data_IF_332446684220
#
_entry.id   IF_332446684220
#
_cell.length_a   1.000
_cell.length_b   1.000
_cell.length_c   1.000
_cell.angle_alpha   90.00
_cell.angle_beta   90.00
_cell.angle_gamma   90.00
#
_symmetry.space_group_name_H-M   'P 1'
#
loop_
_entity.id
_entity.type
_entity.pdbx_description
1 polymer ?
#
# COMPACT_ATOMS: atom_id res chain seq x y z
N UNK A 1 59.46 40.53 11.70
CA UNK A 1 59.02 40.89 10.21
C UNK A 1 59.46 39.66 9.46
N UNK A 2 58.90 38.73 9.03
CA UNK A 2 59.09 37.70 8.28
C UNK A 2 57.87 37.82 7.43
N UNK A 3 57.53 37.87 5.98
CA UNK A 3 56.51 37.70 5.52
C UNK A 3 56.05 36.47 4.74
N UNK A 4 55.53 35.78 4.89
CA UNK A 4 55.27 34.53 3.78
C UNK A 4 54.44 34.41 2.88
N UNK A 5 55.01 34.38 1.72
CA UNK A 5 54.61 34.17 0.49
C UNK A 5 53.29 33.40 0.08
N UNK A 6 52.10 33.53 -0.12
CA UNK A 6 51.39 32.00 -0.10
C UNK A 6 51.21 32.17 -1.83
N UNK A 7 51.62 31.20 -2.06
CA UNK A 7 52.03 30.95 -3.94
C UNK A 7 50.58 30.29 -4.08
N UNK A 8 49.14 30.66 -4.98
CA UNK A 8 48.16 29.51 -5.44
C UNK A 8 48.43 28.84 -6.47
N UNK A 9 48.83 27.86 -6.55
CA UNK A 9 49.06 26.93 -7.90
C UNK A 9 47.56 26.98 -8.17
N UNK A 10 47.16 27.30 -9.53
CA UNK A 10 46.04 26.82 -10.53
C UNK A 10 46.09 25.33 -11.05
N UNK A 11 45.55 24.66 -10.84
CA UNK A 11 45.70 23.67 -11.50
C UNK A 11 44.17 23.80 -12.68
N UNK A 12 44.62 24.22 -13.72
CA UNK A 12 43.77 24.31 -15.35
C UNK A 12 43.27 22.69 -15.51
N UNK A 13 42.64 22.04 -15.40
CA UNK A 13 41.68 20.70 -16.20
C UNK A 13 41.50 21.07 -17.20
N UNK A 14 42.19 20.85 -18.41
CA UNK A 14 41.21 20.40 -20.00
C UNK A 14 40.52 19.46 -19.81
N UNK A 15 39.33 19.36 -20.17
CA UNK A 15 38.33 18.19 -20.22
C UNK A 15 38.29 18.27 -21.89
N UNK A 16 39.11 17.35 -22.26
CA UNK A 16 38.60 17.00 -24.22
C UNK A 16 37.29 16.25 -24.37
N UNK A 17 36.75 16.78 -24.83
CA UNK A 17 35.67 16.24 -25.06
C UNK A 17 35.58 15.81 -26.64
N UNK A 18 35.93 14.41 -26.75
CA UNK A 18 35.82 13.82 -27.86
C UNK A 18 35.09 13.39 -28.32
N UNK A 19 34.24 13.41 -29.59
CA UNK A 19 33.06 13.13 -29.76
C UNK A 19 33.29 11.50 -30.63
N UNK A 20 32.82 10.71 -29.67
CA UNK A 20 32.51 9.52 -30.29
C UNK A 20 31.28 8.95 -31.06
N UNK A 21 31.37 9.03 -31.98
CA UNK A 21 30.01 8.96 -33.23
C UNK A 21 29.54 7.41 -33.15
N UNK A 22 28.16 7.39 -32.21
CA UNK A 22 27.78 6.13 -32.06
C UNK A 22 27.03 5.36 -33.17
N UNK A 23 27.98 4.85 -34.23
CA UNK A 23 26.60 4.26 -34.58
C UNK A 23 25.80 3.15 -34.55
N UNK A 24 24.30 3.71 -34.20
CA UNK A 24 23.26 3.15 -33.52
C UNK A 24 22.94 2.02 -34.96
N UNK A 25 23.13 0.51 -34.28
CA UNK A 25 23.01 -0.53 -35.14
C UNK A 25 21.22 -0.77 -35.00
N UNK A 26 20.22 -0.90 -35.84
CA UNK A 26 18.83 -1.36 -35.83
C UNK A 26 18.36 -2.05 -35.66
N UNK A 27 19.30 -3.21 -34.74
CA UNK A 27 18.76 -4.79 -34.23
C UNK A 27 19.09 -5.05 -32.92
N UNK A 28 19.36 -3.51 -31.82
CA UNK A 28 19.64 -4.07 -30.03
C UNK A 28 18.14 -4.38 -30.10
N UNK A 29 17.55 -5.22 -29.64
CA UNK A 29 16.29 -5.50 -28.56
C UNK A 29 16.96 -5.44 -27.57
N UNK A 30 16.61 -3.82 -26.97
CA UNK A 30 17.27 -3.36 -25.70
C UNK A 30 16.25 -4.36 -24.48
N UNK A 31 16.85 -4.96 -24.05
CA UNK A 31 15.97 -6.13 -22.99
C UNK A 31 16.11 -4.88 -21.93
N UNK A 32 14.94 -3.89 -21.63
CA UNK A 32 14.61 -3.33 -20.41
C UNK A 32 14.07 -4.45 -19.34
N UNK A 33 15.46 -4.90 -18.63
CA UNK A 33 14.95 -5.20 -17.69
C UNK A 33 14.10 -3.64 -16.44
N UNK A 34 13.47 -3.82 -16.17
CA UNK A 34 13.13 -2.69 -15.15
C UNK A 34 13.03 -3.53 -13.95
N UNK A 35 14.57 -2.74 -13.51
CA UNK A 35 15.37 -2.96 -12.13
C UNK A 35 13.82 -2.66 -11.61
N UNK A 36 12.48 -3.41 -10.83
CA UNK A 36 11.96 -3.32 -9.64
C UNK A 36 13.01 -2.37 -8.94
N UNK A 37 12.94 -1.21 -8.67
CA UNK A 37 13.16 -0.72 -6.97
C UNK A 37 12.93 -1.84 -5.95
N UNK A 38 13.77 -2.04 -5.22
CA UNK A 38 13.62 -3.44 -4.43
C UNK A 38 13.54 -2.74 -3.20
N UNK A 39 12.25 -2.43 -2.81
CA UNK A 39 11.98 -1.43 -1.46
C UNK A 39 12.46 -2.23 -0.32
N UNK A 40 13.39 -1.57 0.71
CA UNK A 40 14.08 -2.07 1.52
C UNK A 40 12.80 -3.25 2.58
N UNK A 41 13.16 -3.86 2.99
CA UNK A 41 12.55 -4.27 3.87
C UNK A 41 11.89 -3.60 5.42
N UNK A 42 10.63 -3.28 5.19
CA UNK A 42 10.36 -2.42 6.03
C UNK A 42 10.78 -2.38 7.81
N UNK A 43 11.25 -4.00 7.97
CA UNK A 43 12.07 -3.87 9.42
C UNK A 43 13.53 -3.42 8.87
N UNK A 44 14.22 -3.14 8.24
CA UNK A 44 15.51 -2.20 8.07
C UNK A 44 14.92 -1.03 8.14
N UNK A 45 13.62 -0.82 7.46
CA UNK A 45 13.62 0.73 8.03
C UNK A 45 13.01 1.52 8.86
N UNK A 46 12.90 0.80 10.06
CA UNK A 46 12.54 0.98 11.38
C UNK A 46 13.71 2.09 12.24
N UNK A 47 15.09 1.76 11.69
CA UNK A 47 16.05 2.17 12.60
C UNK A 47 16.10 2.36 13.74
N UNK A 48 15.91 3.92 13.83
CA UNK A 48 16.04 4.34 16.15
C UNK A 48 14.39 4.37 16.27
N UNK A 49 13.16 4.40 15.21
CA UNK A 49 12.24 4.26 15.35
C UNK A 49 11.40 3.16 16.42
N UNK A 50 11.16 3.48 18.22
CA UNK A 50 10.75 2.50 18.49
C UNK A 50 9.12 1.49 18.26
N UNK A 51 9.24 0.61 18.71
CA UNK A 51 7.83 -0.27 18.40
C UNK A 51 7.69 -0.88 19.83
N UNK A 52 6.31 -1.50 19.46
CA UNK A 52 5.80 -2.70 20.36
C UNK A 52 5.85 -3.53 19.14
N UNK A 53 5.77 -4.83 20.25
CA UNK A 53 6.10 -6.28 19.56
C UNK A 53 4.67 -7.10 20.33
N UNK A 54 4.02 -7.03 19.36
CA UNK A 54 2.28 -7.72 19.88
C UNK A 54 1.90 -8.88 19.51
N UNK A 55 1.38 -10.06 19.69
CA UNK A 55 0.70 -11.63 19.41
C UNK A 55 -0.82 -10.68 18.95
N UNK A 56 -0.44 -11.48 17.66
CA UNK A 56 -2.09 -11.32 16.91
C UNK A 56 -3.01 -11.72 17.50
N UNK A 57 -2.93 -13.14 17.84
CA UNK A 57 -3.93 -14.56 18.22
C UNK A 57 -4.50 -14.33 19.39
N UNK A 58 -3.77 -13.15 20.40
CA UNK A 58 -4.42 -12.67 21.91
C UNK A 58 -4.47 -11.26 21.96
N UNK A 59 -5.67 -11.18 22.70
CA UNK A 59 -6.39 -9.87 22.56
C UNK A 59 -6.08 -9.66 24.22
N UNK A 60 -5.43 -10.72 25.22
CA UNK A 60 -5.45 -9.93 26.38
C UNK A 60 -3.75 -10.05 26.77
N UNK A 61 -2.97 -11.20 26.92
CA UNK A 61 -1.98 -10.77 26.96
C UNK A 61 -1.00 -10.85 25.87
N UNK A 62 -0.72 -10.22 24.90
CA UNK A 62 -0.57 -9.31 23.82
C UNK A 62 0.39 -8.57 23.23
N UNK A 63 0.81 -7.95 24.27
CA UNK A 63 2.46 -7.01 24.15
C UNK A 63 3.85 -7.61 24.82
N UNK A 64 4.82 -8.13 24.19
CA UNK A 64 6.22 -8.28 24.69
C UNK A 64 6.58 -7.24 25.18
N UNK A 65 6.58 -7.64 26.61
CA UNK A 65 7.19 -6.61 27.33
C UNK A 65 8.36 -7.22 28.12
N UNK A 66 9.67 -6.65 28.80
CA UNK A 66 10.29 -6.50 30.01
C UNK A 66 9.84 -6.63 31.29
N UNK A 67 10.34 -7.11 32.14
CA UNK A 67 9.52 -7.11 33.42
C UNK A 67 10.08 -5.97 34.19
N UNK A 68 9.76 -4.93 35.07
CA UNK A 68 10.07 -3.71 35.60
C UNK A 68 11.34 -3.96 36.59
N UNK A 69 11.37 -5.36 36.79
CA UNK A 69 12.30 -5.63 38.57
C UNK A 69 13.27 -6.36 37.93
N UNK A 70 13.18 -7.24 37.19
CA UNK A 70 14.21 -8.17 36.82
C UNK A 70 14.66 -8.52 35.46
N UNK A 71 15.37 -9.31 34.91
CA UNK A 71 15.28 -9.40 33.53
C UNK A 71 14.53 -10.49 32.62
N UNK A 72 13.47 -11.28 33.12
CA UNK A 72 12.43 -11.47 32.71
C UNK A 72 11.50 -11.38 31.76
N UNK A 73 11.39 -11.81 30.33
CA UNK A 73 10.65 -11.19 28.99
C UNK A 73 9.28 -11.78 28.97
N UNK A 74 8.20 -11.39 29.17
CA UNK A 74 6.74 -12.10 28.97
C UNK A 74 5.84 -11.26 28.55
N UNK A 75 4.54 -10.84 28.21
CA UNK A 75 3.45 -10.45 27.76
C UNK A 75 2.53 -9.37 28.72
N UNK A 76 2.17 -9.02 28.27
CA UNK A 76 1.37 -7.72 28.78
C UNK A 76 0.08 -7.56 28.58
N UNK A 77 -1.07 -7.24 28.82
CA UNK A 77 -2.19 -6.92 28.76
C UNK A 77 -2.39 -5.81 27.64
N UNK A 78 -2.26 -4.89 27.59
CA UNK A 78 -2.72 -3.91 27.11
C UNK A 78 -0.77 -2.88 26.65
N UNK A 79 -0.80 -1.75 26.06
CA UNK A 79 0.18 -0.90 25.95
C UNK A 79 0.15 0.22 26.75
N UNK A 80 1.11 -0.02 28.01
CA UNK A 80 0.76 1.05 29.67
C UNK A 80 1.51 2.09 29.42
N UNK A 81 1.93 2.40 27.94
CA UNK A 81 2.80 3.60 27.51
C UNK A 81 4.38 3.17 28.07
N UNK A 82 4.86 2.15 28.71
CA UNK A 82 6.07 2.06 29.51
C UNK A 82 7.15 1.34 28.75
N UNK A 83 8.67 1.84 28.85
CA UNK A 83 9.44 1.94 27.96
C UNK A 83 9.74 0.31 27.95
N UNK A 84 9.31 -0.59 28.87
CA UNK A 84 9.78 -2.19 28.65
C UNK A 84 8.74 -2.73 28.06
N UNK A 85 7.55 -2.41 27.23
CA UNK A 85 7.08 -2.14 26.23
C UNK A 85 7.73 -1.86 25.03
N UNK A 86 8.87 -0.59 24.91
CA UNK A 86 9.07 -0.22 23.90
C UNK A 86 10.34 -1.02 23.04
N UNK A 87 10.48 -1.42 22.20
CA UNK A 87 12.16 -1.92 21.57
C UNK A 87 12.70 -1.56 20.24
N UNK A 88 13.70 -1.87 20.58
CA UNK A 88 14.53 -1.43 19.28
C UNK A 88 14.93 -2.32 18.30
N UNK A 89 14.12 -2.40 16.99
CA UNK A 89 14.81 -3.56 16.42
C UNK A 89 15.91 -3.27 15.50
N UNK A 90 17.60 -3.60 15.56
CA UNK A 90 18.18 -3.27 15.48
C UNK A 90 18.89 -4.49 13.91
N UNK A 91 19.52 -3.91 12.74
CA UNK A 91 20.10 -4.60 12.03
C UNK A 91 21.43 -4.64 12.37
N UNK A 92 22.12 -6.12 12.02
CA UNK A 92 23.12 -6.61 12.46
C UNK A 92 23.86 -6.85 10.96
N UNK A 93 23.63 -7.38 10.64
CA UNK A 93 24.17 -8.15 9.05
C UNK A 93 23.36 -7.73 8.01
N UNK A 94 23.31 -6.42 7.41
CA UNK A 94 22.74 -5.84 6.36
C UNK A 94 21.20 -6.07 6.03
N UNK A 95 20.70 -5.96 7.32
CA UNK A 95 19.04 -6.73 7.13
C UNK A 95 19.03 -8.08 6.93
N UNK A 96 19.93 -8.68 7.28
CA UNK A 96 19.53 -10.57 7.22
C UNK A 96 19.37 -10.82 8.55
N UNK A 97 19.73 -9.99 9.52
CA UNK A 97 19.76 -10.48 11.20
C UNK A 97 19.31 -9.44 12.00
N UNK A 98 18.63 -9.25 13.11
CA UNK A 98 18.44 -8.24 14.21
C UNK A 98 18.67 -8.69 15.20
N UNK A 99 18.96 -7.43 16.14
CA UNK A 99 18.82 -7.64 17.62
C UNK A 99 17.35 -6.86 17.84
N UNK A 100 16.51 -7.48 18.54
CA UNK A 100 15.68 -7.14 19.48
C UNK A 100 16.05 -6.62 21.14
N UNK A 101 16.36 -5.22 21.12
CA UNK A 101 16.27 -3.87 22.29
C UNK A 101 15.27 -3.47 22.64
N UNK A 102 14.94 -3.53 24.48
CA UNK A 102 14.24 -3.09 25.03
C UNK A 102 14.86 -1.66 25.50
N UNK A 103 14.14 -1.00 25.08
CA UNK A 103 14.14 0.91 25.66
C UNK A 103 14.39 1.06 27.29
N UNK A 104 13.47 0.56 27.87
CA UNK A 104 13.81 0.50 29.09
C UNK A 104 12.86 -0.15 29.91
N UNK A 105 13.26 -0.39 31.53
CA UNK A 105 12.96 -1.53 32.46
C UNK A 105 14.22 -1.99 33.60
N UNK A 106 13.81 -2.70 33.96
CA UNK A 106 15.32 -2.97 34.92
C UNK A 106 16.71 -3.01 33.93
N UNK A 107 16.48 -3.48 32.75
CA UNK A 107 17.44 -3.23 32.41
C UNK A 107 17.39 -2.53 30.64
N UNK A 108 17.90 -1.17 30.82
CA UNK A 108 17.86 -0.22 30.27
C UNK A 108 18.84 -1.17 28.65
N UNK A 109 18.35 -0.88 27.17
CA UNK A 109 19.13 -1.50 25.91
C UNK A 109 19.48 -3.07 26.41
N UNK A 110 18.75 -3.55 27.09
CA UNK A 110 18.74 -5.24 26.89
C UNK A 110 18.47 -5.65 26.01
N UNK A 111 19.24 -6.40 25.59
CA UNK A 111 18.98 -7.39 24.29
C UNK A 111 18.29 -8.41 24.76
N UNK A 112 16.94 -9.35 23.95
CA UNK A 112 16.20 -10.17 24.35
C UNK A 112 17.37 -11.45 24.04
N UNK A 113 17.61 -12.56 24.91
CA UNK A 113 18.80 -13.49 24.87
C UNK A 113 17.51 -14.71 25.10
N UNK A 114 17.53 -15.64 25.08
CA UNK A 114 17.29 -17.38 25.24
C UNK A 114 18.08 -18.28 25.86
N UNK A 115 17.74 -18.66 27.59
CA UNK A 115 19.15 -19.57 28.30
C UNK A 115 18.04 -21.03 28.41
N UNK A 116 18.60 -21.99 27.97
CA UNK A 116 17.75 -23.44 28.35
C UNK A 116 18.72 -24.83 26.98
N UNK A 117 17.99 -25.77 27.33
CA UNK A 117 18.62 -27.03 26.68
C UNK A 117 17.00 -27.43 25.50
N UNK A 118 17.52 -28.17 24.80
CA UNK A 118 16.21 -28.64 23.68
C UNK A 118 14.64 -28.78 24.04
N UNK A 119 14.43 -27.90 23.81
CA UNK A 119 12.48 -28.07 24.81
C UNK A 119 12.01 -26.98 25.42
N UNK A 120 13.37 -26.22 26.12
CA UNK A 120 12.83 -25.18 27.22
C UNK A 120 13.87 -24.10 27.26
N UNK A 121 13.45 -23.12 26.44
CA UNK A 121 14.12 -21.93 26.20
C UNK A 121 13.29 -20.80 26.81
N UNK A 122 13.76 -20.23 27.56
CA UNK A 122 13.71 -19.06 28.65
C UNK A 122 14.00 -17.73 28.42
N UNK A 123 13.17 -16.63 27.84
CA UNK A 123 13.75 -15.29 27.50
C UNK A 123 14.13 -14.53 28.42
N UNK A 124 15.37 -13.68 28.27
CA UNK A 124 15.58 -13.00 29.37
C UNK A 124 16.25 -11.86 28.66
N UNK A 125 16.44 -10.45 29.54
CA UNK A 125 17.52 -9.15 28.94
C UNK A 125 18.69 -9.74 29.38
N UNK A 126 19.91 -9.30 28.03
CA UNK A 126 21.25 -8.99 28.61
C UNK A 126 21.63 -8.30 28.35
N UNK A 127 23.06 -7.86 29.05
CA UNK A 127 23.42 -6.47 28.48
C UNK A 127 24.97 -6.99 28.14
N UNK A 128 25.59 -6.68 27.05
CA UNK A 128 26.77 -6.90 26.60
C UNK A 128 27.61 -7.85 25.80
N UNK A 129 26.52 -8.72 25.70
CA UNK A 129 26.68 -10.30 24.09
C UNK A 129 25.92 -9.98 23.58
N UNK A 130 25.73 -9.67 22.28
CA UNK A 130 24.54 -9.99 21.14
C UNK A 130 24.91 -11.75 21.13
N UNK A 131 24.11 -12.35 21.87
CA UNK A 131 24.39 -13.99 21.35
C UNK A 131 23.13 -14.39 20.70
N UNK A 132 21.95 -13.63 20.94
CA UNK A 132 20.70 -14.09 19.74
C UNK A 132 19.99 -12.70 18.90
N UNK A 133 19.86 -13.65 18.19
CA UNK A 133 19.97 -12.90 16.43
C UNK A 133 18.16 -13.47 16.03
N UNK A 134 17.56 -12.40 15.27
CA UNK A 134 16.38 -12.66 14.90
C UNK A 134 16.07 -12.35 13.47
N UNK A 135 15.18 -13.07 12.64
CA UNK A 135 14.73 -12.60 11.63
C UNK A 135 13.22 -12.54 11.80
N UNK A 136 12.80 -11.73 10.67
CA UNK A 136 11.34 -11.34 10.53
C UNK A 136 10.98 -11.61 9.01
N UNK A 137 10.21 -12.87 9.45
CA UNK A 137 9.35 -13.35 8.02
C UNK A 137 8.09 -12.92 7.97
N UNK A 138 7.82 -11.88 6.72
CA UNK A 138 6.58 -12.22 6.68
C UNK A 138 5.59 -13.12 6.39
N UNK A 139 4.54 -12.79 6.86
CA UNK A 139 3.54 -13.53 6.96
C UNK A 139 2.84 -13.64 5.58
N UNK A 140 2.65 -14.50 4.35
CA UNK A 140 2.08 -13.83 3.66
C UNK A 140 0.89 -13.81 3.02
N UNK A 141 0.89 -12.19 2.29
CA UNK A 141 -0.87 -11.75 2.13
C UNK A 141 -0.89 -11.07 3.58
N UNK A 142 -0.35 -10.19 4.08
CA UNK A 142 0.07 -9.65 5.75
C UNK A 142 0.74 -8.89 6.12
N UNK A 143 0.85 -7.96 6.65
CA UNK A 143 1.61 -7.12 7.62
C UNK A 143 2.27 -8.00 9.03
N UNK A 144 1.95 -8.91 9.15
CA UNK A 144 2.36 -9.55 10.24
C UNK A 144 3.82 -10.36 9.83
N UNK A 145 4.39 -10.78 11.07
CA UNK A 145 5.60 -11.51 10.86
C UNK A 145 5.57 -12.71 11.99
N UNK A 146 6.15 -13.93 11.10
CA UNK A 146 6.97 -15.20 11.95
C UNK A 146 8.40 -14.15 12.87
N UNK A 147 8.71 -14.44 14.06
CA UNK A 147 10.07 -13.79 14.49
C UNK A 147 10.85 -15.58 14.71
N UNK A 148 11.57 -15.50 13.78
CA UNK A 148 12.91 -16.80 13.65
C UNK A 148 14.00 -16.40 14.07
N UNK A 149 13.93 -17.05 15.43
CA UNK A 149 15.52 -17.45 15.86
C UNK A 149 16.41 -17.43 15.24
N UNK A 150 17.54 -17.09 14.85
CA UNK A 150 18.71 -17.20 13.76
C UNK A 150 20.02 -17.73 14.11
N UNK A 151 19.94 -18.80 15.39
CA UNK A 151 20.97 -19.42 16.11
C UNK A 151 21.76 -20.80 15.01
N UNK A 152 22.61 -20.74 15.32
CA UNK A 152 23.08 -22.09 14.25
C UNK A 152 22.08 -23.24 14.67
N UNK A 153 21.32 -23.30 14.98
CA UNK A 153 20.71 -24.82 15.15
C UNK A 153 20.49 -25.16 13.60
N UNK A 154 20.24 -26.60 13.37
CA UNK A 154 19.67 -27.28 12.44
C UNK A 154 18.28 -27.06 11.96
N UNK A 155 17.27 -26.38 13.46
CA UNK A 155 15.97 -26.55 12.52
C UNK A 155 15.65 -25.02 13.01
N UNK A 156 14.85 -24.78 12.58
CA UNK A 156 13.79 -23.54 12.34
C UNK A 156 13.21 -22.97 13.82
N UNK A 157 13.21 -22.20 14.75
CA UNK A 157 12.77 -21.92 16.19
C UNK A 157 12.15 -20.57 16.32
N UNK A 158 10.76 -20.64 16.48
CA UNK A 158 10.10 -19.11 15.89
C UNK A 158 10.02 -18.84 17.51
N UNK A 159 10.08 -17.65 17.70
CA UNK A 159 9.47 -16.84 19.01
C UNK A 159 7.81 -17.15 19.26
N UNK A 160 7.67 -17.39 20.00
CA UNK A 160 6.27 -18.57 20.19
C UNK A 160 5.65 -18.03 21.88
N UNK A 161 4.28 -18.01 21.40
CA UNK A 161 3.39 -17.42 22.86
C UNK A 161 2.95 -19.16 23.90
N UNK A 162 3.48 -19.15 24.92
CA UNK A 162 3.14 -20.09 25.48
C UNK A 162 2.58 -19.94 27.01
N UNK A 163 1.33 -20.70 27.78
CA UNK A 163 0.70 -20.08 28.68
C UNK A 163 -0.18 -18.74 28.14
N UNK A 164 -0.32 -17.85 29.71
CA UNK A 164 -0.85 -17.30 29.58
C UNK A 164 -0.36 -15.30 29.50
N UNK A 165 1.00 -15.49 29.87
CA UNK A 165 1.98 -14.41 29.43
C UNK A 165 3.17 -15.04 29.25
N UNK A 166 3.85 -16.66 29.14
CA UNK A 166 4.93 -16.05 28.79
C UNK A 166 4.98 -16.18 27.38
N UNK A 167 6.62 -16.55 27.24
CA UNK A 167 7.21 -16.87 25.65
C UNK A 167 8.27 -17.33 25.50
N UNK A 168 8.22 -18.22 24.47
CA UNK A 168 9.52 -18.69 24.10
C UNK A 168 10.14 -19.29 23.06
N UNK A 169 11.13 -20.07 22.50
CA UNK A 169 11.41 -20.10 20.86
C UNK A 169 11.36 -21.96 20.70
N UNK A 170 10.91 -22.23 19.82
CA UNK A 170 9.79 -23.75 19.60
C UNK A 170 9.97 -23.99 18.21
N UNK A 171 10.11 -24.74 17.77
CA UNK A 171 10.02 -25.58 15.93
C UNK A 171 8.12 -25.19 16.07
N UNK A 172 8.00 -24.89 14.77
CA UNK A 172 6.47 -25.11 14.50
C UNK A 172 6.42 -25.78 13.49
N UNK A 173 5.18 -26.44 13.02
CA UNK A 173 5.02 -26.78 11.88
C UNK A 173 4.34 -26.52 10.94
N UNK A 174 3.59 -25.17 10.81
CA UNK A 174 3.20 -23.96 10.28
C UNK A 174 3.44 -22.65 10.15
N UNK A 175 3.77 -22.28 9.60
CA UNK A 175 4.09 -20.54 9.88
C UNK A 175 2.76 -19.96 9.96
N UNK A 176 1.48 -20.29 9.79
CA UNK A 176 0.40 -19.60 10.05
C UNK A 176 -0.01 -20.22 11.32
N UNK A 177 0.09 -20.71 12.60
CA UNK A 177 0.63 -21.01 13.87
C UNK A 177 0.20 -19.41 14.69
N UNK A 178 -0.95 -19.31 14.87
CA UNK A 178 -1.02 -17.87 16.00
C UNK A 178 -0.24 -17.73 16.68
N UNK A 179 0.10 -18.12 17.89
CA UNK A 179 1.04 -18.17 18.77
C UNK A 179 2.34 -17.91 18.36
N UNK A 180 2.80 -18.00 17.06
CA UNK A 180 4.26 -17.30 16.50
C UNK A 180 3.65 -16.33 15.40
N UNK A 181 2.65 -15.88 15.76
CA UNK A 181 1.97 -14.30 14.42
C UNK A 181 2.77 -13.41 15.71
N UNK A 182 3.37 -12.36 14.91
CA UNK A 182 3.90 -10.84 15.73
C UNK A 182 3.57 -10.05 14.67
N UNK A 183 2.56 -8.56 15.34
CA UNK A 183 2.43 -7.54 14.82
C UNK A 183 3.72 -6.34 15.05
N UNK A 184 4.22 -5.47 14.16
CA UNK A 184 5.27 -4.79 14.44
C UNK A 184 4.52 -3.43 14.62
N UNK A 185 4.33 -3.14 15.73
CA UNK A 185 3.71 -1.58 15.85
C UNK A 185 4.69 0.05 16.36
N UNK A 186 4.80 0.87 15.11
CA UNK A 186 5.48 2.28 15.63
C UNK A 186 5.06 2.96 16.78
N UNK A 187 5.77 3.43 18.02
CA UNK A 187 5.34 4.10 19.29
C UNK A 187 4.90 5.30 18.58
N UNK A 188 5.91 5.88 17.46
CA UNK A 188 5.58 6.91 16.88
C UNK A 188 4.22 7.23 15.82
N UNK A 189 3.79 8.93 15.76
CA UNK A 189 2.76 8.91 14.87
C UNK A 189 3.43 8.93 13.29
N UNK A 190 2.72 8.12 12.64
CA UNK A 190 3.32 8.47 10.79
C UNK A 190 2.52 9.58 10.51
N UNK A 191 2.99 10.49 9.62
CA UNK A 191 2.82 11.26 8.49
C UNK A 191 3.29 10.87 7.23
N UNK A 192 2.33 10.46 6.35
CA UNK A 192 2.20 10.34 4.84
C UNK A 192 2.18 11.26 3.87
N UNK A 193 3.79 10.71 3.26
CA UNK A 193 4.41 11.92 2.43
C UNK A 193 3.75 11.75 1.27
N UNK A 194 3.73 10.37 0.76
CA UNK A 194 3.44 10.43 -0.65
C UNK A 194 2.74 8.70 -0.72
N UNK A 195 2.06 8.95 -2.14
CA UNK A 195 1.92 7.19 -2.80
C UNK A 195 1.75 7.57 -3.90
N UNK A 196 3.07 6.75 -4.26
CA UNK A 196 2.96 6.09 -5.61
C UNK A 196 2.41 4.66 -6.32
N UNK A 197 1.51 4.85 -7.26
CA UNK A 197 0.52 3.81 -7.41
C UNK A 197 1.79 2.83 -8.54
N UNK A 198 1.64 1.87 -8.47
CA UNK A 198 2.36 0.85 -9.65
C UNK A 198 1.41 0.13 -10.60
N UNK A 199 1.61 0.61 -11.65
CA UNK A 199 0.65 -0.20 -12.47
C UNK A 199 0.90 -1.11 -13.35
N UNK A 200 0.43 -2.44 -13.57
CA UNK A 200 0.70 -3.54 -14.23
C UNK A 200 0.65 -3.16 -15.69
N UNK A 201 1.88 -3.63 -16.34
CA UNK A 201 2.13 -3.08 -17.54
C UNK A 201 1.48 -3.65 -18.43
N UNK A 202 0.67 -3.49 -19.40
CA UNK A 202 -0.34 -3.99 -20.34
C UNK A 202 -1.69 -4.12 -19.73
N UNK A 203 -1.48 -4.44 -18.41
CA UNK A 203 -3.51 -4.47 -17.33
C UNK A 203 -4.22 -3.05 -17.92
N UNK A 204 -4.82 -3.70 -18.70
CA UNK A 204 -6.43 -2.99 -19.35
C UNK A 204 -7.55 -3.50 -18.41
N UNK A 205 -8.53 -2.36 -17.97
CA UNK A 205 -9.32 -2.59 -16.99
C UNK A 205 -10.60 -2.11 -18.09
N UNK A 206 -11.29 -3.21 -17.83
CA UNK A 206 -12.26 -3.55 -19.00
C UNK A 206 -13.86 -2.75 -17.92
N UNK A 207 -14.72 -1.68 -18.67
CA UNK A 207 -15.44 -1.28 -18.02
C UNK A 207 -16.42 -2.42 -18.23
N UNK A 208 -17.09 -1.92 -16.46
CA UNK A 208 -18.63 -2.90 -17.06
C UNK A 208 -19.69 -2.16 -17.15
N UNK A 209 -20.63 -2.16 -17.92
CA UNK A 209 -21.89 -1.33 -18.47
C UNK A 209 -23.06 -1.82 -17.33
N UNK A 210 -23.67 -1.46 -16.51
CA UNK A 210 -24.38 -1.71 -15.93
C UNK A 210 -25.89 -0.54 -16.30
N UNK A 211 -26.86 -1.53 -16.70
CA UNK A 211 -28.24 -0.70 -17.17
C UNK A 211 -28.84 -0.46 -15.92
N UNK A 212 -29.12 1.24 -16.09
CA UNK A 212 -29.73 1.57 -14.93
C UNK A 212 -31.03 2.02 -15.23
N UNK A 213 -31.78 2.34 -16.74
CA UNK A 213 -33.48 2.23 -17.18
C UNK A 213 -32.95 1.93 -19.00
N UNK A 214 -34.22 2.04 -18.93
CA UNK A 214 -34.55 1.61 -20.15
C UNK A 214 -35.67 2.81 -20.55
N UNK A 215 -35.69 3.64 -21.61
CA UNK A 215 -36.18 5.28 -21.65
C UNK A 215 -37.09 4.61 -23.00
N UNK A 216 -38.78 4.45 -22.83
CA UNK A 216 -39.65 4.43 -23.96
C UNK A 216 -39.82 5.73 -25.02
N UNK A 217 -39.39 5.65 -26.33
CA UNK A 217 -39.31 6.98 -27.00
C UNK A 217 -40.30 6.80 -28.17
N UNK A 218 -41.65 6.95 -28.20
CA UNK A 218 -42.16 6.54 -29.25
C UNK A 218 -42.48 8.10 -29.94
N UNK A 219 -42.69 8.14 -31.11
CA UNK A 219 -42.88 9.45 -32.55
C UNK A 219 -44.38 8.98 -32.85
N UNK A 220 -45.89 9.19 -32.54
CA UNK A 220 -46.67 8.61 -32.72
C UNK A 220 -47.02 9.02 -34.29
N UNK A 221 -46.13 10.65 -34.52
CA UNK A 221 -46.30 11.67 -35.97
C UNK A 221 -45.95 11.35 -36.94
N UNK A 222 -46.80 11.73 -37.69
CA UNK A 222 -46.27 11.68 -39.01
C UNK A 222 -44.87 12.82 -39.61
N UNK A 223 -44.29 13.88 -38.69
CA UNK A 223 -43.53 14.55 -38.89
C UNK A 223 -41.90 13.62 -38.46
N UNK A 224 -40.77 14.11 -38.18
CA UNK A 224 -39.53 13.99 -37.64
C UNK A 224 -39.52 15.00 -36.22
N UNK A 225 -39.30 14.44 -35.42
CA UNK A 225 -39.25 15.70 -33.93
C UNK A 225 -37.97 15.17 -33.45
N UNK A 226 -37.59 16.30 -32.79
CA UNK A 226 -36.19 16.83 -32.09
C UNK A 226 -36.32 16.61 -30.68
N UNK A 227 -36.18 15.17 -29.72
CA UNK A 227 -35.93 15.70 -28.34
C UNK A 227 -35.10 15.45 -27.66
N UNK A 228 -35.23 16.21 -26.64
CA UNK A 228 -33.96 16.34 -25.47
C UNK A 228 -34.66 15.59 -24.39
N UNK A 229 -33.35 14.90 -23.84
CA UNK A 229 -33.39 13.94 -22.90
C UNK A 229 -32.59 14.69 -21.52
N UNK A 230 -32.72 14.47 -20.77
CA UNK A 230 -31.99 15.06 -19.17
C UNK A 230 -32.17 13.92 -18.14
N UNK A 231 -30.84 13.19 -18.72
CA UNK A 231 -30.93 12.05 -17.28
C UNK A 231 -29.55 12.18 -16.65
N UNK A 232 -30.38 11.79 -15.20
CA UNK A 232 -29.26 11.61 -14.07
C UNK A 232 -29.88 10.70 -13.29
N UNK A 233 -28.26 10.06 -12.90
CA UNK A 233 -28.23 8.89 -12.02
C UNK A 233 -27.06 9.43 -11.06
N UNK A 234 -27.11 8.38 -9.34
CA UNK A 234 -26.43 8.72 -8.50
C UNK A 234 -25.58 7.03 -8.76
N UNK A 235 -24.41 7.46 -8.53
CA UNK A 235 -23.76 5.87 -8.44
C UNK A 235 -22.60 6.34 -7.10
N UNK A 236 -22.20 5.17 -6.50
CA UNK A 236 -21.49 5.14 -5.68
C UNK A 236 -19.96 4.47 -6.04
N UNK A 237 -18.82 5.47 -6.01
CA UNK A 237 -17.75 5.22 -5.80
C UNK A 237 -17.12 5.11 -4.80
N UNK A 238 -15.71 4.38 -4.46
CA UNK A 238 -15.65 3.34 -3.31
C UNK A 238 -14.61 3.33 -3.41
N UNK A 239 -13.25 3.53 -2.40
CA UNK A 239 -12.07 3.33 -2.29
C UNK A 239 -11.14 2.94 -0.87
N UNK A 240 -10.65 1.57 -1.39
CA UNK A 240 -10.37 0.88 0.22
C UNK A 240 -8.54 0.72 -0.15
N UNK A 241 -7.41 0.99 0.86
CA UNK A 241 -6.27 1.44 1.22
C UNK A 241 -6.07 -0.01 1.78
N UNK A 242 -5.23 -1.06 1.63
CA UNK A 242 -4.79 -2.35 2.27
C UNK A 242 -3.28 -2.86 2.18
N UNK A 243 -2.23 -2.58 3.59
CA UNK A 243 -1.44 -3.29 3.12
C UNK A 243 -1.05 -4.57 3.34
N UNK A 244 -0.17 -4.82 2.14
CA UNK A 244 0.19 -6.38 2.12
C UNK A 244 1.52 -7.02 2.46
N UNK A 245 2.41 -6.13 3.00
CA UNK A 245 3.78 -5.94 3.29
C UNK A 245 4.08 -5.20 4.25
N UNK A 246 4.50 -5.27 5.54
CA UNK A 246 5.29 -3.88 6.25
C UNK A 246 4.85 -4.07 8.10
N UNK A 247 5.01 -3.38 8.52
CA UNK A 247 4.33 -2.90 9.80
C UNK A 247 2.57 -2.24 9.48
N UNK A 248 2.08 -2.31 10.86
CA UNK A 248 1.20 -2.29 11.05
C UNK A 248 0.99 -0.70 11.25
N UNK A 249 0.59 0.12 10.71
CA UNK A 249 0.23 1.66 10.83
C UNK A 249 -0.80 2.20 11.43
N UNK A 250 -2.45 1.20 10.98
CA UNK A 250 -3.21 1.36 10.95
C UNK A 250 -3.89 2.54 11.83
N UNK A 251 -3.41 2.58 13.24
CA UNK A 251 -3.76 3.26 14.52
C UNK A 251 -2.88 4.63 14.68
N UNK A 252 -1.83 4.51 13.69
CA UNK A 252 -0.64 6.04 13.73
C UNK A 252 -0.31 6.86 12.99
N UNK A 253 -1.09 6.44 12.15
CA UNK A 253 -1.47 7.56 10.65
C UNK A 253 -1.96 9.03 11.52
N UNK A 254 -1.66 9.92 11.66
CA UNK A 254 -2.39 11.47 11.70
C UNK A 254 -2.66 11.46 10.68
N UNK A 255 -2.31 11.96 9.29
CA UNK A 255 -2.63 12.74 8.27
C UNK A 255 -3.72 12.46 7.77
N UNK A 256 -4.67 13.18 7.68
CA UNK A 256 -6.10 13.25 6.44
C UNK A 256 -5.60 13.90 5.31
N UNK A 257 -4.18 13.10 4.75
CA UNK A 257 -3.09 13.51 3.58
C UNK A 257 -4.72 13.01 2.50
N UNK A 258 -4.90 14.16 1.59
CA UNK A 258 -5.74 14.03 0.28
C UNK A 258 -4.58 13.19 -0.53
N UNK A 259 -4.92 12.28 -1.10
CA UNK A 259 -4.32 11.08 -1.77
C UNK A 259 -4.93 11.28 -2.94
N UNK A 260 -4.08 11.51 -4.39
CA UNK A 260 -4.63 11.41 -5.49
C UNK A 260 -5.39 9.97 -5.88
N UNK A 261 -6.25 10.00 -6.82
CA UNK A 261 -6.41 8.50 -7.11
C UNK A 261 -5.17 8.23 -8.54
N UNK A 262 -5.40 7.14 -9.18
CA UNK A 262 -5.10 6.54 -10.28
C UNK A 262 -6.12 7.15 -10.94
N UNK A 263 -6.55 7.75 -12.24
CA UNK A 263 -7.04 7.67 -13.29
C UNK A 263 -7.28 6.79 -14.43
N UNK A 264 -8.12 6.09 -14.59
CA UNK A 264 -8.21 5.00 -15.76
C UNK A 264 -8.50 6.33 -17.17
N UNK A 265 -7.42 5.83 -18.10
CA UNK A 265 -7.50 6.71 -19.05
C UNK A 265 -7.16 5.80 -20.40
N UNK A 266 -8.29 5.45 -21.43
CA UNK A 266 -7.94 4.42 -22.63
C UNK A 266 -8.04 2.84 -22.02
N UNK A 267 -8.53 2.66 -20.46
CA UNK A 267 -8.81 1.18 -20.18
C UNK A 267 -6.87 1.36 -19.09
N UNK A 268 -6.15 1.68 -19.17
CA UNK A 268 -5.14 1.94 -18.78
C UNK A 268 -5.30 3.05 -17.45
N UNK A 269 -4.23 2.63 -16.34
CA UNK A 269 -4.08 3.54 -14.91
C UNK A 269 -3.00 4.51 -15.64
N UNK A 270 -3.37 6.03 -15.53
CA UNK A 270 -2.84 7.18 -15.45
C UNK A 270 -2.06 7.32 -14.32
N UNK A 271 -1.22 7.60 -13.70
CA UNK A 271 -0.75 8.03 -12.86
C UNK A 271 -0.31 9.80 -12.51
N UNK A 272 -0.83 9.91 -13.43
CA UNK A 272 -0.45 11.51 -13.25
C UNK A 272 -1.77 12.30 -12.49
N UNK A 273 -0.54 13.30 -11.78
CA UNK A 273 -1.59 13.76 -10.54
C UNK A 273 -2.55 14.77 -10.86
N UNK A 274 -3.51 13.90 -10.92
CA UNK A 274 -4.67 15.01 -11.35
C UNK A 274 -5.18 15.51 -9.34
N UNK A 275 -5.38 16.38 -9.38
CA UNK A 275 -6.13 17.40 -7.92
C UNK A 275 -7.70 17.09 -7.46
N UNK A 276 -7.83 16.63 -8.87
CA UNK A 276 -9.56 16.67 -9.20
C UNK A 276 -10.63 15.65 -8.71
N UNK A 277 -9.32 14.74 -7.68
CA UNK A 277 -10.04 13.51 -7.28
C UNK A 277 -9.55 13.36 -6.10
N UNK A 278 -9.41 13.54 -4.45
CA UNK A 278 -8.90 13.14 -3.52
C UNK A 278 -9.30 12.20 -2.35
N UNK A 279 -9.11 11.17 -2.12
CA UNK A 279 -9.97 10.43 -1.57
C UNK A 279 -8.83 10.30 0.05
N UNK A 280 -9.47 10.01 1.38
CA UNK A 280 -8.67 10.23 2.60
C UNK A 280 -8.11 8.57 2.55
N UNK A 281 -6.41 8.62 3.01
CA UNK A 281 -5.94 7.82 3.22
C UNK A 281 -6.68 6.86 4.66
N UNK A 282 -6.62 5.85 4.79
CA UNK A 282 -7.26 5.18 5.49
C UNK A 282 -7.04 3.52 5.77
N UNK A 283 -6.13 2.77 5.90
CA UNK A 283 -6.20 1.46 5.64
C UNK A 283 -6.66 1.00 6.62
N UNK A 284 -7.45 -0.64 5.48
CA UNK A 284 -8.12 -1.49 6.26
C UNK A 284 -9.84 -0.73 6.11
N UNK A 285 -9.99 0.67 6.10
CA UNK A 285 -11.06 1.48 5.72
C UNK A 285 -11.85 1.29 4.37
N UNK A 286 -12.48 1.33 3.50
CA UNK A 286 -13.74 1.71 2.71
C UNK A 286 -14.41 2.99 2.70
N UNK A 287 -13.65 3.93 2.12
CA UNK A 287 -14.49 5.55 1.88
C UNK A 287 -15.32 5.13 0.72
N UNK A 288 -16.90 5.59 0.74
CA UNK A 288 -17.78 5.58 0.02
C UNK A 288 -18.02 6.83 0.26
N UNK A 289 -18.09 7.49 -1.53
CA UNK A 289 -18.86 8.25 -1.92
C UNK A 289 -19.94 8.62 -2.58
N UNK A 290 -21.22 9.07 -2.98
CA UNK A 290 -22.65 9.44 -3.74
C UNK A 290 -22.11 10.24 -4.56
N UNK A 291 -21.95 10.04 -6.31
CA UNK A 291 -21.84 11.60 -7.12
C UNK A 291 -23.44 10.82 -7.78
N UNK A 292 -23.20 12.25 -8.29
CA UNK A 292 -24.87 11.97 -9.31
C UNK A 292 -24.42 12.60 -11.02
N UNK A 293 -24.85 11.96 -11.62
CA UNK A 293 -23.90 12.09 -12.76
C UNK A 293 -25.10 12.19 -13.82
N UNK A 294 -25.32 13.44 -14.47
CA UNK A 294 -26.14 14.06 -15.51
C UNK A 294 -25.43 14.31 -16.66
N UNK A 295 -26.34 13.97 -17.63
CA UNK A 295 -26.12 14.28 -19.01
C UNK A 295 -27.48 14.67 -19.85
N UNK A 296 -26.89 15.45 -20.48
CA UNK A 296 -28.63 16.00 -21.70
C UNK A 296 -27.89 15.85 -23.01
N UNK A 297 -28.95 14.78 -23.77
CA UNK A 297 -28.18 14.50 -25.68
C UNK A 297 -29.94 14.95 -26.06
N UNK A 298 -29.62 15.17 -27.10
CA UNK A 298 -31.14 15.63 -28.71
C UNK A 298 -30.85 14.36 -29.15
N UNK A 299 -31.95 13.68 -29.58
CA UNK A 299 -32.62 12.79 -30.49
C UNK A 299 -33.45 13.04 -31.53
N UNK A 300 -33.24 13.09 -32.42
CA UNK A 300 -33.97 13.16 -33.69
C UNK A 300 -34.72 11.65 -34.30
N UNK A 301 -36.29 11.65 -33.84
CA UNK A 301 -37.17 10.69 -34.10
C UNK A 301 -37.73 11.01 -35.16
N UNK A 302 -37.68 10.16 -36.44
CA UNK A 302 -38.26 9.90 -37.76
C UNK A 302 -39.44 9.71 -37.48
N UNK A 303 -40.54 10.09 -38.57
CA UNK A 303 -41.71 10.03 -38.46
C UNK A 303 -42.12 8.19 -37.18
N UNK A 304 -43.34 8.20 -36.78
CA UNK A 304 -43.54 6.87 -36.83
C UNK A 304 -42.72 6.00 -36.20
N UNK A 305 -41.52 6.43 -35.94
CA UNK A 305 -40.46 5.67 -35.15
C UNK A 305 -40.72 5.63 -33.85
N UNK A 306 -40.55 4.24 -33.13
CA UNK A 306 -40.28 3.77 -32.04
C UNK A 306 -39.06 3.13 -31.59
N UNK A 307 -38.69 4.24 -30.27
CA UNK A 307 -37.16 3.50 -29.30
C UNK A 307 -37.10 3.20 -28.23
N UNK A 308 -36.20 2.40 -27.66
CA UNK A 308 -35.64 2.11 -26.30
C UNK A 308 -34.17 2.59 -26.31
N UNK A 309 -33.96 3.37 -25.19
CA UNK A 309 -32.45 3.92 -25.07
C UNK A 309 -32.43 3.08 -23.79
N UNK A 310 -31.77 2.17 -23.88
CA UNK A 310 -31.02 1.60 -22.67
C UNK A 310 -29.81 2.60 -22.31
N UNK A 311 -29.97 3.39 -20.90
CA UNK A 311 -29.25 3.71 -20.16
C UNK A 311 -27.69 3.25 -19.37
N UNK A 312 -26.76 3.02 -19.71
CA UNK A 312 -25.76 2.65 -19.14
C UNK A 312 -25.20 3.12 -18.30
N UNK A 313 -24.88 2.67 -17.30
CA UNK A 313 -23.37 3.35 -16.54
C UNK A 313 -22.41 2.61 -16.93
N UNK A 314 -21.15 3.62 -16.77
CA UNK A 314 -19.97 2.87 -17.63
C UNK A 314 -19.22 3.07 -16.71
N UNK A 315 -18.86 1.54 -15.40
CA UNK A 315 -18.06 1.60 -14.15
C UNK A 315 -16.83 0.50 -14.26
N UNK A 316 -15.56 1.09 -13.75
CA UNK A 316 -14.67 0.28 -13.56
C UNK A 316 -14.27 -0.35 -11.93
N UNK A 317 -13.99 -1.12 -12.32
CA UNK A 317 -13.38 -2.33 -11.04
C UNK A 317 -11.77 -2.44 -10.62
N UNK A 318 -11.46 -1.33 -10.28
CA UNK A 318 -9.61 -1.47 -9.90
C UNK A 318 -9.71 -1.70 -8.50
N UNK A 319 -7.69 -2.47 -9.52
CA UNK A 319 -7.00 -2.97 -8.31
C UNK A 319 -5.61 -2.71 -8.76
N UNK A 320 -4.89 -2.20 -7.96
CA UNK A 320 -3.48 -0.99 -8.29
C UNK A 320 -2.53 -1.49 -7.17
N UNK A 321 -1.73 -1.90 -6.76
CA UNK A 321 -0.14 -2.10 -5.97
C UNK A 321 -0.25 -0.22 -5.91
N UNK A 322 0.35 0.38 -4.92
CA UNK A 322 1.13 1.12 -4.14
C UNK A 322 2.27 1.21 -3.45
N UNK A 323 3.26 1.92 -3.38
CA UNK A 323 3.83 2.64 -2.29
C UNK A 323 3.38 3.53 -1.68
N UNK A 324 3.27 3.03 -0.48
CA UNK A 324 3.10 4.61 0.43
C UNK A 324 4.18 4.82 1.43
N UNK A 325 4.82 6.06 1.18
CA UNK A 325 5.90 6.56 1.79
C UNK A 325 5.53 7.55 2.98
N UNK A 326 5.93 7.11 4.24
CA UNK A 326 5.39 7.77 6.04
C UNK A 326 7.49 7.91 6.39
N UNK A 327 6.46 9.35 7.21
CA UNK A 327 7.66 9.83 7.92
C UNK A 327 7.28 9.85 9.48
N UNK A 328 8.29 9.45 9.89
CA UNK A 328 7.85 9.39 11.64
C UNK A 328 7.89 10.52 12.11
N UNK A 329 6.82 11.56 12.80
CA UNK A 329 7.03 12.50 13.53
C UNK A 329 8.23 12.81 14.47
N UNK A 330 9.18 12.29 15.24
CA UNK A 330 9.45 12.31 16.15
C UNK A 330 11.09 11.90 15.81
N UNK A 331 11.43 10.65 15.20
CA UNK A 331 12.78 10.59 15.02
C UNK A 331 12.86 10.66 13.31
N UNK A 332 11.91 10.88 12.60
CA UNK A 332 12.10 11.32 11.00
C UNK A 332 12.04 10.57 9.98
N UNK A 333 12.53 9.39 10.62
CA UNK A 333 12.41 8.13 10.33
C UNK A 333 11.33 8.16 8.60
N UNK A 334 11.94 7.81 7.30
CA UNK A 334 11.20 7.09 5.89
C UNK A 334 10.63 5.93 5.83
N UNK A 335 9.50 5.70 6.43
CA UNK A 335 9.19 4.24 6.00
C UNK A 335 8.25 4.17 4.73
N UNK A 336 8.81 2.82 3.54
CA UNK A 336 8.12 2.71 2.62
C UNK A 336 6.97 1.70 2.40
N UNK A 337 5.80 1.19 2.46
CA UNK A 337 4.96 0.36 2.56
C UNK A 337 4.44 -0.16 1.40
N UNK A 338 4.25 -1.46 1.01
CA UNK A 338 3.87 -1.86 0.29
C UNK A 338 2.40 -2.31 0.40
N UNK A 339 1.32 -1.65 -0.54
CA UNK A 339 -0.13 -2.13 -0.15
C UNK A 339 -0.70 -2.36 -1.51
N UNK A 340 -2.10 -2.39 -1.58
CA UNK A 340 -3.27 -2.96 -2.43
C UNK A 340 -4.16 -1.96 -2.53
N UNK A 341 -4.48 -1.37 -3.50
CA UNK A 341 -5.71 -0.06 -3.61
C UNK A 341 -6.79 -0.65 -4.56
N UNK A 342 -7.54 -1.03 -3.93
CA UNK A 342 -8.85 -1.13 -4.45
C UNK A 342 -10.02 -0.37 -4.61
N UNK A 343 -11.02 0.31 -5.64
CA UNK A 343 -11.75 0.95 -5.65
C UNK A 343 -12.48 0.84 -7.18
N UNK A 344 -13.89 1.60 -7.17
CA UNK A 344 -14.99 1.45 -8.09
C UNK A 344 -15.08 3.33 -8.83
N UNK A 345 -14.65 2.85 -9.63
CA UNK A 345 -14.90 4.36 -10.62
C UNK A 345 -16.13 4.32 -11.40
N UNK A 346 -16.79 5.43 -11.47
CA UNK A 346 -17.69 5.30 -12.70
C UNK A 346 -17.19 6.64 -14.00
N UNK A 347 -17.06 6.75 -15.09
CA UNK A 347 -16.87 7.59 -16.25
C UNK A 347 -17.61 7.88 -16.68
N UNK A 348 -19.02 7.94 -16.77
CA UNK A 348 -20.20 8.10 -16.86
C UNK A 348 -21.37 7.52 -17.34
N UNK A 349 -22.57 8.01 -18.47
CA UNK A 349 -23.27 7.28 -18.54
C UNK A 349 -22.79 7.19 -20.44
N UNK A 350 -23.39 5.69 -21.02
CA UNK A 350 -23.52 5.80 -22.22
C UNK A 350 -24.93 5.18 -22.56
N UNK A 351 -25.32 5.40 -23.77
CA UNK A 351 -26.91 5.02 -24.30
C UNK A 351 -26.55 4.23 -25.63
N UNK A 352 -27.72 2.97 -25.82
CA UNK A 352 -27.54 2.26 -26.50
C UNK A 352 -29.20 2.18 -27.23
N UNK A 353 -29.56 2.79 -28.44
CA UNK A 353 -30.59 3.00 -29.24
C UNK A 353 -31.07 1.60 -29.34
N UNK A 354 -32.48 1.23 -29.42
CA UNK A 354 -32.43 0.44 -30.06
C UNK A 354 -34.07 0.48 -30.60
N UNK A 355 -33.86 0.55 -32.30
CA UNK A 355 -35.29 0.59 -32.80
C UNK A 355 -35.99 -0.58 -32.86
N UNK A 356 -37.62 -0.49 -32.36
CA UNK A 356 -38.03 -1.76 -32.72
C UNK A 356 -39.58 -1.95 -33.61
N UNK A 357 -38.70 -0.39 -34.44
CA UNK A 357 -39.49 -0.79 -35.58
C UNK A 357 -39.11 -0.89 -37.29
N UNK A 358 -37.60 -1.08 -36.98
CA UNK A 358 -36.67 -0.95 -37.87
C UNK A 358 -36.02 0.24 -38.94
N UNK A 359 -36.02 1.30 -38.16
CA UNK A 359 -35.92 2.65 -38.99
C UNK A 359 -34.81 2.71 -37.99
N UNK A 360 -33.81 3.13 -39.20
CA UNK A 360 -32.30 4.08 -38.75
C UNK A 360 -32.38 5.04 -37.38
N UNK A 361 -31.37 4.94 -36.60
CA UNK A 361 -31.61 6.00 -35.54
C UNK A 361 -30.26 6.34 -35.94
N UNK A 362 -30.62 8.16 -35.77
CA UNK A 362 -29.78 9.15 -35.95
C UNK A 362 -29.65 9.95 -34.47
N UNK A 363 -28.67 9.79 -33.91
CA UNK A 363 -28.36 10.48 -32.90
C UNK A 363 -27.56 11.35 -32.50
N UNK A 364 -27.98 12.80 -32.10
CA UNK A 364 -26.85 13.21 -32.62
C UNK A 364 -26.54 13.93 -30.82
N UNK A 365 -24.62 14.11 -30.47
CA UNK A 365 -24.27 14.08 -29.11
C UNK A 365 -24.32 13.06 -28.60
N UNK A 366 -24.67 11.70 -29.12
CA UNK A 366 -23.91 10.27 -27.97
C UNK A 366 -22.64 10.47 -28.37
N UNK A 367 -21.87 9.66 -27.15
CA UNK A 367 -20.71 9.57 -27.46
C UNK A 367 -20.73 7.76 -27.40
N UNK A 368 -20.09 7.18 -28.44
CA UNK A 368 -20.16 6.01 -28.90
C UNK A 368 -19.37 4.99 -28.06
N UNK A 369 -19.71 4.25 -27.28
CA UNK A 369 -19.14 3.23 -26.17
C UNK A 369 -18.07 2.91 -26.77
N UNK A 370 -17.89 2.69 -28.00
CA UNK A 370 -15.97 1.97 -28.59
C UNK A 370 -15.95 3.40 -28.83
N UNK A 371 -15.75 4.26 -28.56
CA UNK A 371 -14.86 5.72 -28.58
C UNK A 371 -14.07 6.10 -28.12
N UNK A 372 -12.88 6.35 -27.58
CA UNK A 372 -11.74 6.72 -26.60
C UNK A 372 -12.51 7.48 -26.04
N UNK A 373 -12.70 7.75 -24.64
CA UNK A 373 -12.95 9.31 -23.86
C UNK A 373 -12.00 9.81 -23.95
N UNK A 374 -11.97 11.10 -24.68
CA UNK A 374 -11.34 12.09 -24.34
C UNK A 374 -11.33 12.79 -23.15
#
# INVERSE_FOLDING_TARGET
MKQILFTIFSFLIFISCEKDNIEISPNASVNIQTKRSRIANPIDQLRDMQVNIRLVADTRYCYLSGSPSNTAVNRHDWDDGSERQRWYIKSRTGGISYNMMMVGGAKVNGEIAFNGGPGEFNPFLNNGLPLDVFKFENVPNTNFYNIVYAQPFKEKLYLYAIGDRDVTVKKIDNNKDSKAIWEIIPVEDLELIDIKYEPIAGKKFTPVPELRQTIDVPNPTGITVLQQFNISEQVTETSSFSNVEGITTTYKITTKGKVGLPIIADGEVSTENTTAKTWSYQETNTESRVRTISHVFTMELPPYAHYLIDVMMVIYNIDINYIATFKGKITGTIIQLKGKWEGVECKGLSYKPRDITGKPVVISGLKDFDAPLE
#
